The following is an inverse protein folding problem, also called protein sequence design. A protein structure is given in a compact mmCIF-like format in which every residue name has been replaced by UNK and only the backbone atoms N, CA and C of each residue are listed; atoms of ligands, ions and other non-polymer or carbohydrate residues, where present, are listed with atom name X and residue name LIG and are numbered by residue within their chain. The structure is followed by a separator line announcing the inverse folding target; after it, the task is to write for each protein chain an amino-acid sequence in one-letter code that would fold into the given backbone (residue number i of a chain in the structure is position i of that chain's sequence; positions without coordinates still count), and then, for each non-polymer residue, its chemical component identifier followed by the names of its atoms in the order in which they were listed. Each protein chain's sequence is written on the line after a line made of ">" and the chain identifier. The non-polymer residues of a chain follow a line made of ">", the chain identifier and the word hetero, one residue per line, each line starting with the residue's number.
data_IF_657016013440
#
_entry.id   IF_657016013440
#
_cell.length_a   1.000
_cell.length_b   1.000
_cell.length_c   1.000
_cell.angle_alpha   90.00
_cell.angle_beta   90.00
_cell.angle_gamma   90.00
#
_symmetry.space_group_name_H-M   'P 1'
#
loop_
_entity.id
_entity.type
_entity.pdbx_description
1 polymer ?
#
# COMPACT_ATOMS: atom_id res chain seq x y z
N UNK A 1 -0.56 48.50 4.35
CA UNK A 1 1.09 47.52 4.63
C UNK A 1 0.34 46.26 4.09
N UNK A 2 -0.24 45.64 3.41
CA UNK A 2 -0.23 44.05 3.21
C UNK A 2 1.24 43.64 3.00
N UNK A 3 1.52 42.60 4.11
CA UNK A 3 2.73 41.64 4.15
C UNK A 3 2.30 40.87 3.41
N UNK A 4 2.81 40.26 2.26
CA UNK A 4 2.89 39.43 1.49
C UNK A 4 3.61 37.95 2.33
N UNK A 5 2.97 37.32 2.85
CA UNK A 5 3.49 36.28 3.48
C UNK A 5 4.23 35.07 2.29
N UNK A 6 5.94 35.27 2.31
CA UNK A 6 6.37 34.77 1.59
C UNK A 6 5.98 33.20 2.02
N UNK A 7 5.46 32.19 1.12
CA UNK A 7 5.15 31.02 0.82
C UNK A 7 6.66 30.55 0.82
N UNK A 8 6.92 30.10 1.99
CA UNK A 8 8.40 29.06 1.48
C UNK A 8 8.13 27.62 1.28
N UNK A 9 8.78 27.54 -0.33
CA UNK A 9 8.68 26.31 -0.85
C UNK A 9 9.51 25.52 0.12
N UNK A 10 8.99 24.64 0.48
CA UNK A 10 9.46 23.65 0.74
C UNK A 10 10.09 22.86 -0.11
N UNK A 11 11.28 22.41 0.35
CA UNK A 11 12.20 21.00 -0.95
C UNK A 11 11.26 20.27 -0.72
N UNK A 12 11.37 19.78 -2.01
CA UNK A 12 10.61 18.28 -2.88
C UNK A 12 11.03 16.84 -1.86
N UNK A 13 10.62 16.36 -1.34
CA UNK A 13 10.63 15.23 -0.77
C UNK A 13 11.59 13.97 -1.76
N UNK A 14 12.29 13.73 -0.56
CA UNK A 14 13.85 12.51 -1.37
C UNK A 14 12.11 11.49 -1.84
N UNK A 15 12.82 10.85 -3.16
CA UNK A 15 12.44 9.20 -3.72
C UNK A 15 13.00 8.63 -2.34
N UNK A 16 11.88 7.50 -1.90
CA UNK A 16 12.40 6.72 -1.00
C UNK A 16 12.25 4.93 -1.80
N UNK A 17 11.42 5.25 -2.81
CA UNK A 17 11.29 3.90 -3.31
C UNK A 17 11.02 4.13 -4.92
N UNK A 18 11.98 4.28 -5.78
CA UNK A 18 11.43 4.30 -6.84
C UNK A 18 10.99 3.09 -7.75
N UNK A 19 9.93 3.72 -8.63
CA UNK A 19 9.48 2.69 -9.26
C UNK A 19 9.62 1.59 -10.06
N UNK A 20 11.19 1.17 -10.14
CA UNK A 20 12.15 0.12 -10.77
C UNK A 20 11.74 -0.57 -9.67
N UNK A 21 12.47 -0.01 -8.57
CA UNK A 21 12.06 -0.86 -7.27
C UNK A 21 10.97 -1.52 -6.82
N UNK A 22 9.98 -0.61 -6.48
CA UNK A 22 8.49 -1.12 -7.03
C UNK A 22 8.27 -2.23 -7.46
N UNK A 23 8.89 -2.37 -8.92
CA UNK A 23 8.41 -3.07 -9.92
C UNK A 23 9.14 -4.75 -9.54
N UNK A 24 10.78 -4.24 -8.70
CA UNK A 24 10.94 -5.58 -8.38
C UNK A 24 10.68 -6.04 -7.31
N UNK A 25 10.14 -5.53 -6.40
CA UNK A 25 9.53 -5.53 -5.05
C UNK A 25 7.93 -6.72 -5.53
N UNK A 26 7.46 -6.04 -6.34
CA UNK A 26 6.09 -6.93 -7.06
C UNK A 26 6.50 -8.22 -7.46
N UNK A 27 7.26 -8.41 -8.13
CA UNK A 27 8.00 -9.38 -9.11
C UNK A 27 8.05 -11.05 -8.17
N UNK A 28 8.83 -10.51 -6.76
CA UNK A 28 9.43 -10.81 -6.13
C UNK A 28 8.57 -11.71 -5.32
N UNK A 29 7.62 -10.95 -4.94
CA UNK A 29 6.24 -11.24 -4.00
C UNK A 29 5.32 -12.11 -5.14
N UNK A 30 5.15 -11.78 -5.87
CA UNK A 30 4.40 -12.64 -7.17
C UNK A 30 5.25 -14.08 -6.98
N UNK A 31 6.61 -14.06 -7.60
CA UNK A 31 7.28 -15.01 -7.19
C UNK A 31 7.09 -15.79 -6.37
N UNK A 32 7.03 -15.48 -4.76
CA UNK A 32 6.84 -16.34 -3.86
C UNK A 32 5.48 -16.59 -3.96
N UNK A 33 4.27 -15.67 -4.07
CA UNK A 33 2.77 -16.46 -3.55
C UNK A 33 2.96 -17.74 -4.72
N UNK A 34 3.36 -17.36 -5.68
CA UNK A 34 3.11 -18.88 -6.78
C UNK A 34 3.51 -19.85 -6.47
N UNK A 35 4.94 -19.90 -5.72
CA UNK A 35 6.04 -21.23 -4.97
C UNK A 35 4.75 -21.55 -3.67
N UNK A 36 4.96 -20.56 -3.56
CA UNK A 36 4.00 -20.81 -1.68
C UNK A 36 2.49 -22.05 -1.88
N UNK A 37 1.80 -21.23 -2.87
CA UNK A 37 0.04 -21.49 -3.02
C UNK A 37 -0.12 -21.81 -4.41
N UNK A 38 0.92 -23.02 -4.94
CA UNK A 38 0.54 -23.69 -6.54
C UNK A 38 -1.03 -24.18 -6.78
N UNK A 39 -1.70 -23.97 -5.91
CA UNK A 39 -2.88 -24.63 -5.73
C UNK A 39 -4.02 -23.43 -5.97
N UNK A 40 -3.69 -22.03 -6.02
CA UNK A 40 -4.36 -20.74 -6.41
C UNK A 40 -4.64 -20.14 -4.77
N UNK A 41 -4.49 -18.63 -5.08
CA UNK A 41 -5.04 -17.91 -3.92
C UNK A 41 -5.87 -17.41 -3.66
N UNK A 42 -6.54 -16.29 -2.48
CA UNK A 42 -7.29 -15.78 -2.66
C UNK A 42 -6.68 -14.54 -1.65
N UNK A 43 -6.72 -13.57 -2.55
CA UNK A 43 -5.83 -12.07 -2.54
C UNK A 43 -7.07 -10.84 -1.83
N UNK A 44 -6.64 -10.58 -0.36
CA UNK A 44 -7.83 -9.69 -0.15
C UNK A 44 -7.07 -8.43 0.49
N UNK A 45 -7.58 -7.05 -0.84
CA UNK A 45 -6.67 -5.75 -0.58
C UNK A 45 -7.49 -5.03 0.72
N UNK A 46 -6.95 -4.51 1.56
CA UNK A 46 -7.17 -3.70 2.80
C UNK A 46 -7.61 -2.56 1.72
N UNK A 47 -8.60 -1.75 1.40
CA UNK A 47 -8.59 -0.20 1.05
C UNK A 47 -8.70 0.68 1.86
N UNK A 48 -8.02 2.16 1.06
CA UNK A 48 -8.15 2.13 -0.23
C UNK A 48 -6.52 1.87 -0.29
N UNK A 49 -5.55 1.81 0.57
CA UNK A 49 -4.37 2.31 0.45
C UNK A 49 -3.67 0.85 -0.50
N UNK A 50 -4.03 -0.27 -0.21
CA UNK A 50 -3.58 -1.35 -0.53
C UNK A 50 -3.68 -1.82 -2.06
N UNK A 51 -4.86 -0.60 -2.75
CA UNK A 51 -5.44 -1.38 -4.12
C UNK A 51 -4.24 -0.81 -5.37
N UNK A 52 -3.21 -0.11 -5.15
CA UNK A 52 -2.19 -0.09 -6.75
C UNK A 52 -1.63 -1.21 -6.40
N UNK A 53 -0.79 -1.43 -5.18
CA UNK A 53 0.21 -2.44 -5.12
C UNK A 53 -0.77 -3.58 -5.47
N UNK A 54 -1.80 -4.21 -5.22
CA UNK A 54 -2.95 -5.33 -5.01
C UNK A 54 -2.69 -5.19 -7.26
N UNK A 55 -3.32 -4.42 -7.61
CA UNK A 55 -3.57 -4.62 -8.59
C UNK A 55 -2.17 -4.71 -9.54
N UNK A 56 -1.19 -3.97 -9.40
CA UNK A 56 0.34 -4.91 -9.73
C UNK A 56 0.91 -6.52 -9.39
N UNK A 57 0.53 -6.25 -8.23
CA UNK A 57 0.72 -7.66 -7.52
C UNK A 57 -0.38 -9.15 -8.63
N UNK A 58 -1.38 -8.94 -9.00
CA UNK A 58 -2.17 -9.97 -9.19
C UNK A 58 -1.98 -9.58 -10.38
N UNK A 59 -1.93 -8.41 -11.29
CA UNK A 59 -0.89 -8.94 -12.84
C UNK A 59 0.26 -9.55 -13.03
N UNK A 60 1.36 -9.88 -11.69
CA UNK A 60 2.53 -10.40 -12.26
C UNK A 60 2.45 -11.73 -11.76
N UNK A 61 1.33 -11.93 -10.82
CA UNK A 61 0.90 -13.59 -11.03
C UNK A 61 0.32 -14.23 -12.41
N UNK A 62 0.70 -15.29 -12.71
CA UNK A 62 0.55 -15.61 -14.09
C UNK A 62 0.29 -17.54 -13.93
N UNK A 63 0.73 -17.91 -13.07
CA UNK A 63 1.26 -19.43 -12.92
C UNK A 63 -0.10 -20.03 -12.25
N UNK A 64 -0.61 -19.60 -11.71
CA UNK A 64 -1.73 -19.83 -10.64
C UNK A 64 -2.87 -19.17 -10.59
N UNK A 65 -4.12 -19.64 -10.01
CA UNK A 65 -5.54 -19.17 -10.26
C UNK A 65 -5.67 -18.24 -8.68
N UNK A 66 -5.45 -16.75 -9.23
CA UNK A 66 -6.01 -16.05 -8.28
C UNK A 66 -7.53 -15.12 -8.17
N UNK A 67 -7.72 -15.29 -6.67
CA UNK A 67 -9.36 -14.51 -6.59
C UNK A 67 -9.20 -13.05 -6.15
N UNK A 68 -9.47 -12.06 -5.85
CA UNK A 68 -9.59 -10.80 -5.33
C UNK A 68 -10.62 -10.96 -5.15
N UNK A 69 -10.77 -9.94 -3.67
CA UNK A 69 -12.04 -9.05 -2.92
C UNK A 69 -10.86 -8.43 -2.01
N UNK A 70 -11.61 -7.62 -1.68
CA UNK A 70 -11.55 -6.16 -0.78
C UNK A 70 -12.39 -6.43 0.83
N UNK A 71 -11.12 -5.76 1.90
CA UNK A 71 -11.68 -5.42 3.25
C UNK A 71 -11.32 -3.67 3.12
N UNK A 72 -12.77 -3.36 3.58
CA UNK A 72 -12.49 -1.69 3.77
C UNK A 72 -13.09 -1.32 5.43
N UNK A 73 -12.55 -0.60 5.93
CA UNK A 73 -12.91 -0.17 7.46
C UNK A 73 -12.88 1.05 7.61
N UNK A 74 -13.58 1.40 8.96
CA UNK A 74 -13.58 3.34 9.24
C UNK A 74 -12.72 3.44 9.84
N UNK A 75 -11.36 4.29 9.41
CA UNK A 75 -10.10 4.87 10.48
C UNK A 75 -10.97 5.71 11.93
N UNK A 76 -11.63 5.13 13.05
CA UNK A 76 -12.12 5.67 14.05
C UNK A 76 -13.74 6.72 13.76
N UNK A 77 -14.58 5.43 14.61
CA UNK A 77 -15.73 6.19 14.03
C UNK A 77 -15.10 7.44 15.66
N UNK A 78 -16.01 9.17 15.39
CA UNK A 78 -15.20 9.73 16.35
C UNK A 78 -15.95 9.34 17.50
N UNK A 79 -17.04 8.70 17.55
CA UNK A 79 -17.95 8.33 18.89
C UNK A 79 -17.70 7.21 19.76
N UNK A 80 -16.94 6.15 19.36
CA UNK A 80 -16.68 4.76 19.75
C UNK A 80 -15.29 4.36 20.00
N UNK A 81 -14.17 4.90 19.27
CA UNK A 81 -12.75 4.79 19.55
C UNK A 81 -12.85 3.01 18.42
N UNK A 82 -13.92 2.73 17.86
CA UNK A 82 -13.66 1.12 17.49
C UNK A 82 -13.81 0.88 15.70
N UNK A 83 -12.62 -0.10 15.01
CA UNK A 83 -12.64 0.01 13.72
C UNK A 83 -14.29 -0.76 13.45
N UNK A 84 -14.65 -0.17 12.20
CA UNK A 84 -16.29 -0.81 11.67
C UNK A 84 -15.36 -1.14 10.43
N UNK A 85 -15.60 -2.48 10.23
CA UNK A 85 -15.71 -3.28 8.78
C UNK A 85 -16.80 -2.32 7.89
N UNK A 86 -16.31 -1.82 7.05
CA UNK A 86 -17.91 -1.03 5.89
C UNK A 86 -17.75 -2.04 4.81
N UNK A 87 -16.64 -2.67 4.22
CA UNK A 87 -17.20 -3.86 2.96
C UNK A 87 -16.29 -4.92 3.77
N UNK A 88 -17.31 -5.90 3.82
CA UNK A 88 -16.34 -7.14 4.11
C UNK A 88 -16.40 -8.11 2.59
N UNK A 89 -15.97 -9.44 2.79
CA UNK A 89 -15.45 -10.38 1.92
C UNK A 89 -16.88 -10.76 1.34
N UNK A 90 -16.78 -10.59 0.00
CA UNK A 90 -17.76 -11.31 -1.23
C UNK A 90 -17.44 -12.77 -0.93
N UNK A 91 -16.28 -13.26 -1.51
CA UNK A 91 -15.91 -14.19 -1.34
C UNK A 91 -16.16 -15.25 -0.23
N UNK A 92 -16.58 -16.59 -0.16
CA UNK A 92 -16.42 -17.35 0.71
C UNK A 92 -14.78 -17.82 1.27
N UNK A 93 -13.90 -17.74 2.11
CA UNK A 93 -12.64 -18.24 2.23
C UNK A 93 -12.60 -19.59 2.74
N UNK A 94 -13.62 -20.34 3.11
CA UNK A 94 -13.58 -21.47 4.52
C UNK A 94 -12.71 -22.42 3.24
N UNK A 95 -11.71 -23.16 4.11
CA UNK A 95 -10.68 -23.89 3.63
C UNK A 95 -9.62 -23.69 2.34
N UNK A 96 -9.74 -22.37 1.82
CA UNK A 96 -8.94 -21.51 0.99
C UNK A 96 -7.92 -21.19 1.47
N UNK A 97 -6.57 -20.79 1.03
CA UNK A 97 -5.39 -20.14 1.24
C UNK A 97 -5.92 -18.48 0.87
N UNK A 98 -5.73 -17.55 1.98
CA UNK A 98 -6.00 -15.99 2.31
C UNK A 98 -4.65 -15.73 2.35
N UNK A 99 -4.17 -14.53 1.75
CA UNK A 99 -3.42 -13.53 1.74
C UNK A 99 -4.16 -11.97 2.18
N UNK A 100 -4.29 -11.60 3.27
CA UNK A 100 -4.74 -10.05 3.08
C UNK A 100 -3.30 -9.22 2.61
N UNK A 101 -3.55 -7.93 2.01
CA UNK A 101 -2.87 -7.42 1.07
C UNK A 101 -2.72 -5.72 1.87
N UNK A 102 -1.75 -5.20 2.09
CA UNK A 102 -1.83 -3.99 2.52
C UNK A 102 -0.51 -3.17 1.81
N UNK A 103 -0.89 -2.12 1.66
CA UNK A 103 0.19 -1.08 1.49
C UNK A 103 1.31 -1.05 2.68
N UNK A 104 0.61 -0.91 3.74
CA UNK A 104 1.98 -0.16 4.61
C UNK A 104 1.98 -0.97 5.70
N UNK A 105 2.40 -2.08 6.16
CA UNK A 105 2.24 -2.15 7.78
C UNK A 105 3.06 -1.36 8.77
N UNK A 106 2.36 -0.67 9.60
CA UNK A 106 2.90 0.14 10.77
C UNK A 106 2.94 -0.82 12.20
N UNK A 107 1.82 0.01 13.44
CA UNK A 107 1.58 -0.79 13.87
C UNK A 107 1.27 -2.00 14.44
N UNK A 108 0.41 -2.26 13.82
CA UNK A 108 -0.03 -3.45 13.33
C UNK A 108 -1.92 -4.11 13.81
N UNK A 109 -1.67 -2.66 14.69
CA UNK A 109 -3.29 -3.08 14.80
C UNK A 109 -4.55 -2.95 14.36
N UNK A 110 -4.66 -2.47 13.02
CA UNK A 110 -5.62 -2.65 12.57
C UNK A 110 -5.45 -4.52 11.57
N UNK A 111 -4.38 -4.59 11.29
CA UNK A 111 -3.93 -6.01 10.68
C UNK A 111 -4.63 -7.06 11.47
N UNK A 112 -4.34 -7.16 12.70
CA UNK A 112 -4.33 -8.37 13.89
C UNK A 112 -6.13 -8.26 13.95
N UNK A 113 -6.83 -6.80 13.80
CA UNK A 113 -8.34 -7.00 13.60
C UNK A 113 -9.02 -7.44 12.64
N UNK A 114 -8.39 -7.72 11.88
CA UNK A 114 -8.74 -7.61 10.24
C UNK A 114 -8.42 -9.28 10.49
N UNK A 115 -7.13 -9.51 10.73
CA UNK A 115 -6.38 -10.94 11.12
C UNK A 115 -7.41 -12.41 11.82
N UNK A 116 -8.20 -11.22 12.65
CA UNK A 116 -9.19 -11.95 13.06
C UNK A 116 -10.28 -12.09 13.03
N UNK A 117 -10.48 -11.39 12.31
CA UNK A 117 -11.94 -11.21 11.72
C UNK A 117 -12.06 -12.26 10.36
N UNK A 118 -11.07 -12.62 9.64
CA UNK A 118 -10.79 -13.40 8.63
C UNK A 118 -10.80 -14.62 8.95
N UNK A 119 -10.37 -14.92 10.00
CA UNK A 119 -9.92 -16.31 10.97
C UNK A 119 -11.56 -16.82 11.55
N UNK A 120 -12.19 -16.27 11.72
CA UNK A 120 -13.63 -17.00 11.77
C UNK A 120 -14.83 -17.38 10.88
N UNK A 121 -13.84 -17.22 9.76
CA UNK A 121 -14.49 -18.13 8.37
C UNK A 121 -13.19 -18.90 8.01
N UNK A 122 -12.53 -19.94 8.54
CA UNK A 122 -12.22 -20.82 8.82
C UNK A 122 -11.67 -20.83 7.53
N UNK A 123 -10.52 -20.12 6.67
CA UNK A 123 -9.55 -20.25 5.94
C UNK A 123 -8.89 -21.44 6.05
N UNK A 124 -7.90 -21.95 5.31
CA UNK A 124 -7.13 -23.17 5.03
C UNK A 124 -5.81 -22.77 5.73
N UNK A 125 -5.48 -21.65 5.18
CA UNK A 125 -4.54 -20.69 5.32
C UNK A 125 -4.87 -18.96 5.65
N UNK A 126 -3.93 -17.91 6.39
CA UNK A 126 -4.18 -16.93 6.58
C UNK A 126 -2.82 -16.10 6.79
N UNK A 127 -2.07 -15.61 5.53
CA UNK A 127 -1.02 -14.51 6.02
C UNK A 127 -1.12 -12.88 5.47
N UNK A 128 -0.03 -12.60 5.50
CA UNK A 128 0.19 -11.34 5.38
C UNK A 128 0.84 -10.85 3.99
N UNK A 129 0.73 -10.10 3.62
CA UNK A 129 1.18 -9.76 2.47
C UNK A 129 1.40 -7.64 2.44
N UNK A 130 2.68 -7.28 2.30
CA UNK A 130 2.70 -5.77 2.30
C UNK A 130 4.01 -5.07 1.27
N UNK A 131 3.69 -4.40 0.62
CA UNK A 131 4.45 -3.36 0.32
C UNK A 131 5.47 -3.26 0.65
N UNK A 132 5.09 -2.25 1.72
CA UNK A 132 5.95 -1.54 3.13
C UNK A 132 5.78 -2.06 4.74
N UNK A 133 6.96 -2.33 5.04
CA UNK A 133 6.65 -3.07 6.55
C UNK A 133 7.94 -2.02 7.21
N UNK A 134 7.43 -1.19 8.77
CA UNK A 134 7.96 -0.64 9.52
C UNK A 134 7.74 -1.11 10.72
N UNK A 135 8.72 -2.10 11.13
CA UNK A 135 8.94 -2.97 12.54
C UNK A 135 9.22 -2.22 13.73
N UNK A 136 9.68 -0.90 13.47
CA UNK A 136 10.04 0.07 14.55
C UNK A 136 8.67 0.24 15.51
N UNK A 137 7.80 0.34 14.60
CA UNK A 137 6.79 1.11 15.10
C UNK A 137 5.55 -0.32 15.66
N UNK A 138 5.95 -1.19 15.65
CA UNK A 138 5.27 -2.62 15.76
C UNK A 138 4.57 -2.33 17.09
N UNK A 139 3.23 -2.49 17.32
CA UNK A 139 2.73 -2.55 18.80
C UNK A 139 2.39 -4.28 19.17
N UNK A 140 1.54 -4.12 18.46
CA UNK A 140 1.06 -5.80 18.16
C UNK A 140 1.74 -6.92 17.87
N UNK A 141 2.84 -8.08 18.36
CA UNK A 141 3.31 -9.06 17.64
C UNK A 141 2.50 -9.76 16.49
N UNK A 142 3.00 -9.52 15.04
CA UNK A 142 2.27 -10.10 14.20
C UNK A 142 3.53 -10.66 13.21
N UNK A 143 3.35 -11.22 12.59
CA UNK A 143 4.37 -11.90 11.57
C UNK A 143 4.07 -11.46 10.09
N UNK A 144 4.66 -10.84 8.91
CA UNK A 144 4.10 -10.25 8.19
C UNK A 144 5.27 -11.79 6.97
N UNK A 145 4.48 -12.16 6.20
CA UNK A 145 5.16 -13.12 5.32
C UNK A 145 5.55 -12.97 3.98
N UNK A 146 4.96 -12.00 3.35
CA UNK A 146 5.49 -11.74 2.43
C UNK A 146 5.49 -9.85 1.87
N UNK A 147 7.04 -9.68 2.41
CA UNK A 147 7.31 -7.93 2.55
C UNK A 147 8.08 -7.47 1.74
N UNK A 148 7.77 -6.31 0.50
CA UNK A 148 8.13 -5.66 -0.25
C UNK A 148 9.47 -5.06 0.35
N UNK A 149 9.68 -4.13 1.06
CA UNK A 149 10.72 -3.77 1.96
C UNK A 149 10.74 -2.96 3.17
N UNK A 150 11.25 -3.21 4.12
CA UNK A 150 11.56 -2.76 5.63
C UNK A 150 12.12 -0.94 5.59
N UNK A 151 11.40 -0.66 6.15
CA UNK A 151 11.29 1.14 6.40
C UNK A 151 11.50 1.45 8.20
N UNK A 152 12.64 2.92 8.21
CA UNK A 152 12.72 3.25 9.20
C UNK A 152 11.03 4.20 9.57
N UNK A 153 11.17 5.01 10.98
CA UNK A 153 10.50 5.81 11.30
C UNK A 153 10.12 7.12 10.51
N UNK A 154 9.93 6.92 9.18
CA UNK A 154 9.24 8.01 8.33
C UNK A 154 8.51 8.15 7.67
N UNK A 155 7.71 9.33 7.21
CA UNK A 155 6.55 9.29 6.54
C UNK A 155 6.52 9.14 4.91
N UNK A 156 5.65 8.37 5.15
CA UNK A 156 5.55 8.12 3.21
C UNK A 156 4.45 8.39 2.63
N UNK A 157 4.53 8.81 1.69
CA UNK A 157 3.49 9.45 0.56
C UNK A 157 3.66 8.27 -1.05
N UNK A 158 2.78 8.36 -1.65
CA UNK A 158 2.93 8.19 -3.40
C UNK A 158 2.37 6.91 -3.21
N UNK A 159 2.22 6.20 -4.57
CA UNK A 159 1.81 4.55 -4.93
C UNK A 159 0.99 3.92 -3.97
N UNK A 160 -0.08 4.45 -3.69
CA UNK A 160 -1.52 4.45 -3.38
C UNK A 160 -0.86 4.78 -1.54
N UNK A 161 -0.30 4.88 -1.23
CA UNK A 161 0.15 5.94 0.11
C UNK A 161 -0.75 7.38 -0.17
N UNK A 162 -0.96 8.05 1.16
CA UNK A 162 -1.79 9.62 1.13
C UNK A 162 -1.72 10.18 2.42
N UNK A 163 -1.43 11.37 1.77
CA UNK A 163 -2.56 12.53 2.95
C UNK A 163 -3.65 13.50 2.52
N UNK A 164 -4.91 12.93 3.36
CA UNK A 164 -6.12 13.75 2.90
C UNK A 164 -6.62 13.40 1.17
N UNK A 165 -6.21 12.25 0.86
CA UNK A 165 -6.38 11.25 -0.11
C UNK A 165 -6.05 12.17 -1.55
N UNK A 166 -4.68 13.09 -0.91
CA UNK A 166 -3.65 13.43 -2.09
C UNK A 166 -2.79 11.97 -2.29
N UNK A 167 -1.64 11.97 -3.60
CA UNK A 167 -0.55 11.48 -4.05
C UNK A 167 -0.66 10.20 -4.01
N UNK A 168 -1.69 9.50 -3.99
CA UNK A 168 -2.10 7.82 -4.20
C UNK A 168 -1.52 7.53 -5.30
N UNK A 169 -1.68 8.63 -6.56
CA UNK A 169 -0.91 8.48 -8.05
C UNK A 169 0.17 8.42 -8.43
N UNK A 170 1.27 8.73 -7.67
CA UNK A 170 2.48 8.81 -7.82
C UNK A 170 2.74 7.45 -7.55
N UNK A 171 3.84 7.26 -8.71
CA UNK A 171 4.00 6.16 -9.13
C UNK A 171 5.71 5.57 -8.06
N UNK A 172 6.23 6.30 -7.63
CA UNK A 172 6.88 5.87 -6.52
C UNK A 172 6.98 6.65 -5.49
N UNK A 173 7.26 5.89 -4.31
CA UNK A 173 7.33 6.50 -2.82
C UNK A 173 8.06 7.05 -2.47
N UNK A 174 7.54 8.15 -1.56
CA UNK A 174 8.52 9.74 -1.08
C UNK A 174 8.64 9.65 0.49
N UNK A 175 9.94 10.07 0.91
CA UNK A 175 9.83 10.37 2.31
C UNK A 175 9.41 11.92 2.32
N UNK A 176 8.63 12.05 3.10
CA UNK A 176 7.79 13.70 3.04
C UNK A 176 7.98 13.80 4.53
N UNK A 177 8.37 15.48 4.96
CA UNK A 177 8.22 16.13 6.35
C UNK A 177 6.47 15.71 6.76
N UNK A 178 6.44 14.74 8.07
CA UNK A 178 5.09 14.66 8.56
C UNK A 178 4.48 15.89 9.21
N UNK A 179 4.84 17.08 9.22
CA UNK A 179 4.73 18.42 10.10
C UNK A 179 4.09 19.37 8.91
N UNK A 180 4.84 19.15 7.41
CA UNK A 180 4.70 20.11 6.76
C UNK A 180 3.16 19.11 6.21
N UNK A 181 3.12 18.21 5.74
CA UNK A 181 1.95 17.55 5.10
C UNK A 181 0.82 17.78 6.11
N UNK A 182 0.67 17.42 7.38
CA UNK A 182 -0.33 17.63 8.16
C UNK A 182 -0.77 18.77 8.60
N UNK A 183 0.17 20.23 8.15
CA UNK A 183 -0.39 21.76 8.24
C UNK A 183 -0.94 21.70 7.34
N UNK A 184 0.04 21.35 5.48
CA UNK A 184 -0.44 21.66 4.84
C UNK A 184 -0.54 20.55 3.69
N UNK A 185 -1.46 19.57 3.74
CA UNK A 185 -1.85 18.76 2.74
C UNK A 185 -1.07 18.86 1.19
N UNK A 186 -1.39 19.75 0.96
CA UNK A 186 -1.03 20.13 -0.38
C UNK A 186 0.55 20.73 -1.10
N UNK A 187 1.14 20.68 -0.02
CA UNK A 187 2.56 21.36 0.30
C UNK A 187 3.45 20.41 -1.07
N UNK A 188 3.33 19.52 -1.39
CA UNK A 188 3.96 18.81 -2.32
C UNK A 188 3.32 18.13 -3.40
N UNK A 189 2.14 19.03 -4.02
CA UNK A 189 1.50 18.87 -5.23
C UNK A 189 2.09 19.31 -6.47
N UNK A 190 2.54 20.52 -6.26
CA UNK A 190 3.47 20.96 -7.52
C UNK A 190 4.78 20.01 -7.34
N UNK A 191 5.24 19.88 -6.89
CA UNK A 191 6.73 18.83 -7.07
C UNK A 191 6.50 17.43 -6.98
N UNK A 192 5.37 17.08 -7.25
CA UNK A 192 5.21 15.77 -7.68
C UNK A 192 4.25 15.64 -8.62
N UNK A 193 3.32 16.29 -9.33
CA UNK A 193 2.62 16.31 -10.12
C UNK A 193 2.72 17.46 -11.25
N UNK A 194 3.88 18.21 -11.18
CA UNK A 194 4.26 18.97 -11.65
C UNK A 194 4.71 19.01 -13.21
N UNK A 195 4.51 19.71 -14.31
CA UNK A 195 5.26 18.87 -15.59
C UNK A 195 5.87 19.28 -16.05
N UNK A 196 7.44 19.89 -15.16
CA UNK A 196 8.71 19.56 -14.96
C UNK A 196 8.97 18.93 -13.97
N UNK A 197 8.95 17.94 -13.08
CA UNK A 197 9.38 17.61 -12.61
C UNK A 197 10.63 16.70 -12.71
N UNK A 198 11.65 16.99 -11.93
CA UNK A 198 13.11 15.97 -12.33
C UNK A 198 12.73 14.95 -11.64
N UNK A 199 11.78 14.64 -10.74
CA UNK A 199 11.21 12.84 -10.23
C UNK A 199 10.55 12.15 -11.26
N UNK A 200 9.89 12.71 -12.65
CA UNK A 200 9.46 12.05 -13.11
C UNK A 200 10.37 11.42 -14.02
N UNK A 201 10.40 9.97 -14.26
CA UNK A 201 11.92 9.28 -15.12
C UNK A 201 11.28 9.27 -16.61
N UNK A 202 12.07 9.03 -17.55
CA UNK A 202 11.04 9.02 -19.21
C UNK A 202 10.15 7.43 -18.66
N UNK A 203 9.27 7.67 -19.35
CA UNK A 203 8.15 6.17 -19.26
C UNK A 203 9.38 5.39 -20.40
N UNK A 204 9.54 4.43 -20.12
CA UNK A 204 9.95 3.01 -20.60
C UNK A 204 9.07 3.00 -21.85
N UNK A 205 10.31 2.51 -23.26
CA UNK A 205 9.62 2.91 -24.19
C UNK A 205 8.60 2.16 -24.69
N UNK A 206 7.33 2.34 -25.23
CA UNK A 206 6.21 1.79 -25.65
C UNK A 206 5.81 -0.20 -26.36
N UNK A 207 5.89 -0.31 -25.84
CA UNK A 207 6.00 -1.80 -25.72
C UNK A 207 5.24 -2.26 -27.80
N UNK A 208 6.02 -2.18 -28.43
CA UNK A 208 6.07 -2.59 -30.22
C UNK A 208 5.35 -3.64 -29.77
N UNK A 209 3.73 -3.37 -30.51
CA UNK A 209 2.89 -4.75 -30.20
C UNK A 209 3.28 -5.59 -31.75
N UNK A 210 4.20 -6.82 -31.35
CA UNK A 210 4.38 -7.82 -32.63
C UNK A 210 3.03 -8.17 -33.11
N UNK A 211 3.21 -7.99 -34.53
CA UNK A 211 2.46 -8.47 -35.26
C UNK A 211 2.52 -9.94 -35.82
#
# INVERSE_FOLDING_TARGET
>A
MTGTAQTREEPPPAILVDEDAIGEHVERIAAQLTRDHPDGVVLVGVLKGALIFLADLVRAITDIDVTVDFLAISRYAPDSGRVRILKDLDVDVEGRDVVLVEDLVDTGLTLAYLLSHVRQRAPRSLDVCTLLDRPVRRIVPLTVRYVGAEIDDVFVLGYGLHQADLYRNVPFIVEADRRVVLDRPAAYVDALYGAGTALRRPHPPSLRSRR
#
